data_IF_934037862780
#
_entry.id   IF_934037862780
#
_cell.length_a   1.000
_cell.length_b   1.000
_cell.length_c   1.000
_cell.angle_alpha   90.00
_cell.angle_beta   90.00
_cell.angle_gamma   90.00
#
_symmetry.space_group_name_H-M   'P 1'
#
loop_
_entity.id
_entity.type
_entity.pdbx_description
1 polymer ?
#
# COMPACT_ATOMS: atom_id res chain seq x y z
N UNK A 1 -13.64 2.83 4.37
CA UNK A 1 -12.63 2.89 3.02
C UNK A 1 -11.39 2.01 3.36
N UNK A 2 -11.14 1.06 3.03
CA UNK A 2 -9.64 0.32 3.58
C UNK A 2 -8.94 0.95 3.13
N UNK A 3 -7.37 0.41 3.09
CA UNK A 3 -5.93 1.14 2.35
C UNK A 3 -5.97 0.85 0.90
N UNK A 4 -6.69 -0.08 0.68
CA UNK A 4 -6.44 -0.84 -0.98
C UNK A 4 -7.42 0.29 -1.20
N UNK A 5 -8.68 0.60 -1.13
CA UNK A 5 -9.37 1.71 -1.78
C UNK A 5 -8.61 3.15 -2.04
N UNK A 6 -8.14 3.44 -0.89
CA UNK A 6 -7.47 4.56 -1.12
C UNK A 6 -5.98 4.56 -1.94
N UNK A 7 -5.56 3.12 -2.45
CA UNK A 7 -4.12 3.14 -2.80
C UNK A 7 -5.09 3.21 -4.33
N UNK A 8 -5.92 2.13 -4.67
CA UNK A 8 -6.41 2.15 -5.98
C UNK A 8 -7.46 3.64 -6.46
N UNK A 9 -7.45 4.62 -5.21
CA UNK A 9 -8.17 6.04 -5.59
C UNK A 9 -6.90 6.61 -6.62
N UNK A 10 -5.34 6.27 -6.28
CA UNK A 10 -4.50 7.62 -6.66
C UNK A 10 -4.50 7.15 -7.98
N UNK A 11 -4.20 8.48 -8.65
CA UNK A 11 -3.22 8.59 -10.36
C UNK A 11 -1.93 8.53 -9.88
N UNK A 12 -1.17 8.37 -11.25
CA UNK A 12 0.02 8.08 -11.26
C UNK A 12 0.85 9.77 -10.44
N UNK A 13 0.44 10.42 -10.86
CA UNK A 13 0.65 11.69 -10.24
C UNK A 13 0.51 12.08 -9.13
N UNK A 14 -0.15 11.08 -8.39
CA UNK A 14 -0.52 11.35 -6.80
C UNK A 14 0.90 10.38 -6.31
N UNK A 15 1.01 9.02 -7.08
CA UNK A 15 1.93 8.52 -6.50
C UNK A 15 3.22 9.04 -6.36
N UNK A 16 3.65 9.75 -7.84
CA UNK A 16 4.45 10.57 -7.42
C UNK A 16 4.85 12.24 -6.55
N UNK A 17 3.26 12.15 -6.45
CA UNK A 17 3.94 13.36 -5.57
C UNK A 17 3.85 13.30 -3.99
N UNK A 18 5.28 13.55 -3.50
CA UNK A 18 5.96 14.15 -2.33
C UNK A 18 5.50 14.96 -1.73
N UNK A 19 4.78 15.83 -1.92
CA UNK A 19 3.84 16.85 -1.00
C UNK A 19 2.26 16.57 -1.05
N UNK A 20 1.68 14.48 -1.74
CA UNK A 20 0.07 14.50 -1.27
C UNK A 20 -0.35 15.06 -0.07
N UNK A 21 0.64 14.18 0.49
CA UNK A 21 0.22 14.03 2.48
C UNK A 21 0.61 15.22 2.94
N UNK A 22 1.54 15.94 2.64
CA UNK A 22 2.01 17.30 3.17
C UNK A 22 0.88 18.08 4.34
N UNK A 23 1.20 18.31 5.33
CA UNK A 23 0.69 18.72 6.64
C UNK A 23 -0.61 17.92 7.30
N UNK A 24 -0.60 16.50 6.15
CA UNK A 24 -1.64 15.61 6.98
C UNK A 24 -0.64 14.35 7.99
N UNK A 25 0.80 14.46 7.37
CA UNK A 25 1.46 13.82 8.25
C UNK A 25 1.94 14.50 9.23
N UNK A 26 1.59 14.31 10.67
CA UNK A 26 2.06 15.37 12.06
C UNK A 26 2.98 14.38 12.16
N UNK A 27 4.21 15.12 13.30
CA UNK A 27 5.32 14.22 14.23
C UNK A 27 4.05 13.44 15.48
N UNK A 28 4.23 12.15 15.08
CA UNK A 28 4.10 10.95 15.92
C UNK A 28 4.19 11.86 17.30
N UNK A 29 3.41 11.90 18.14
CA UNK A 29 3.41 12.32 19.63
C UNK A 29 3.92 12.00 20.33
N UNK A 30 4.42 12.00 21.54
CA UNK A 30 5.45 11.52 22.47
C UNK A 30 4.45 10.86 23.41
N UNK A 31 3.05 11.59 23.68
CA UNK A 31 2.34 10.91 24.61
C UNK A 31 1.02 10.91 23.89
N UNK A 32 -0.14 10.53 24.54
CA UNK A 32 -1.28 9.96 24.05
C UNK A 32 -2.62 10.08 24.67
N UNK A 33 -3.31 11.01 24.34
CA UNK A 33 -4.46 11.30 25.11
C UNK A 33 -5.56 10.20 25.33
N UNK A 34 -5.84 9.07 24.37
CA UNK A 34 -6.23 8.09 24.43
C UNK A 34 -5.71 7.03 23.69
N UNK A 35 -6.16 5.75 23.57
CA UNK A 35 -5.66 3.96 22.43
C UNK A 35 -6.43 5.10 21.34
N UNK A 36 -7.21 5.70 20.84
CA UNK A 36 -8.09 6.61 19.54
C UNK A 36 -7.13 7.34 19.20
N UNK A 37 -6.61 8.26 19.98
CA UNK A 37 -5.55 9.17 19.43
C UNK A 37 -4.48 8.34 19.31
N UNK A 38 -3.94 7.51 19.89
CA UNK A 38 -2.83 6.68 19.06
C UNK A 38 -3.14 6.33 18.16
N UNK A 39 -3.92 5.16 18.00
CA UNK A 39 -4.58 4.56 16.71
C UNK A 39 -4.28 5.87 15.64
N UNK A 40 -5.03 6.72 15.34
CA UNK A 40 -5.66 7.90 14.36
C UNK A 40 -4.19 8.39 14.37
N UNK A 41 -3.19 8.45 14.98
CA UNK A 41 -2.21 9.32 14.74
C UNK A 41 -1.10 8.59 13.49
N UNK A 42 -1.37 6.79 13.35
CA UNK A 42 -0.85 6.21 12.46
C UNK A 42 -1.27 6.35 10.99
N UNK A 43 -2.87 6.31 11.14
CA UNK A 43 -3.08 6.48 9.79
C UNK A 43 -2.25 7.58 8.47
N UNK A 44 -2.23 8.65 8.99
CA UNK A 44 -1.55 9.71 7.82
C UNK A 44 0.06 8.78 7.20
N UNK A 45 1.13 8.85 8.77
CA UNK A 45 2.22 7.90 8.25
C UNK A 45 1.62 6.84 7.06
N UNK A 46 1.60 5.70 7.67
CA UNK A 46 1.05 4.54 7.18
C UNK A 46 0.27 4.67 5.34
N UNK A 47 -0.16 5.41 5.04
CA UNK A 47 -0.60 6.07 3.64
C UNK A 47 0.50 6.76 3.14
N UNK A 48 1.15 7.47 3.71
CA UNK A 48 2.77 8.12 3.03
C UNK A 48 4.10 6.81 3.34
N UNK A 49 3.62 6.48 3.62
CA UNK A 49 4.86 4.79 3.85
C UNK A 49 4.42 4.29 2.20
N UNK A 50 3.21 3.50 2.78
CA UNK A 50 2.49 3.18 1.32
C UNK A 50 2.74 3.81 -0.06
N UNK A 51 2.39 4.85 0.05
CA UNK A 51 2.80 6.28 -1.36
C UNK A 51 4.06 5.89 -1.89
N UNK A 52 5.09 6.12 -0.45
CA UNK A 52 6.48 6.28 -1.21
C UNK A 52 7.45 5.00 -1.68
N UNK A 53 6.64 4.44 -1.08
CA UNK A 53 6.84 2.85 -1.34
C UNK A 53 7.01 2.39 -2.82
N UNK A 54 5.36 2.62 -3.41
CA UNK A 54 4.71 2.13 -4.44
C UNK A 54 5.38 2.99 -5.08
N UNK A 55 5.52 4.86 -4.64
CA UNK A 55 6.43 5.74 -6.02
C UNK A 55 8.01 4.52 -6.37
N UNK A 56 8.70 4.12 -5.01
CA UNK A 56 9.91 3.69 -5.69
C UNK A 56 10.00 2.60 -6.34
N UNK A 57 8.24 1.87 -6.28
CA UNK A 57 8.79 0.91 -7.40
C UNK A 57 8.56 1.40 -8.81
N UNK A 58 7.53 2.65 -8.71
CA UNK A 58 7.39 3.10 -10.00
C UNK A 58 8.61 3.69 -10.89
N UNK A 59 9.65 3.78 -10.03
CA UNK A 59 10.98 4.44 -10.91
C UNK A 59 11.12 2.96 -11.75
N UNK A 60 11.35 1.80 -11.11
CA UNK A 60 11.37 0.78 -11.54
C UNK A 60 10.77 0.27 -12.43
N UNK A 61 9.37 0.29 -13.02
CA UNK A 61 8.84 0.30 -13.38
C UNK A 61 8.70 -1.17 -15.14
N UNK A 62 9.79 -0.16 -15.81
CA UNK A 62 10.58 -0.31 -16.61
C UNK A 62 11.00 -2.09 -17.06
N UNK A 63 11.59 -2.18 -15.38
CA UNK A 63 12.42 -3.56 -15.48
C UNK A 63 12.18 -4.39 -14.53
N UNK A 64 10.45 -4.02 -14.04
CA UNK A 64 9.77 -4.71 -12.77
C UNK A 64 8.86 -5.96 -13.90
N UNK A 65 8.57 -7.02 -13.58
CA UNK A 65 7.79 -8.18 -13.70
C UNK A 65 6.58 -7.43 -14.42
N UNK A 66 6.30 -8.12 -15.81
CA UNK A 66 4.99 -7.39 -16.58
C UNK A 66 4.77 -8.36 -17.35
N UNK A 67 3.18 -8.55 -17.81
CA UNK A 67 2.26 -9.94 -18.46
C UNK A 67 1.53 -9.31 -19.31
N UNK A 68 1.25 -9.99 -20.64
CA UNK A 68 0.08 -9.50 -21.31
C UNK A 68 -1.36 -9.69 -20.37
N UNK A 69 -2.36 -8.68 -20.48
CA UNK A 69 -3.71 -9.35 -20.08
C UNK A 69 -4.49 -10.45 -21.11
N UNK A 70 -4.97 -11.82 -20.61
CA UNK A 70 -5.34 -12.26 -21.57
C UNK A 70 -6.99 -12.25 -21.61
N UNK A 71 -7.43 -11.77 -20.72
CA UNK A 71 -9.17 -12.43 -20.49
C UNK A 71 -9.23 -10.55 -19.09
N UNK A 72 -10.08 -10.40 -18.76
CA UNK A 72 -10.79 -9.50 -17.85
C UNK A 72 -12.29 -9.36 -17.58
N UNK A 73 -12.65 -10.47 -16.89
CA UNK A 73 -14.02 -11.15 -16.46
C UNK A 73 -14.63 -10.03 -15.52
N UNK A 74 -15.94 -9.39 -15.84
CA UNK A 74 -16.74 -8.48 -14.48
C UNK A 74 -17.18 -10.18 -14.01
N UNK A 75 -17.30 -9.44 -12.11
CA UNK A 75 -17.82 -10.17 -11.24
C UNK A 75 -19.06 -9.70 -11.18
N UNK A 76 -19.83 -10.65 -9.98
CA UNK A 76 -21.32 -9.65 -9.29
C UNK A 76 -20.85 -8.02 -8.73
N UNK A 77 -19.60 -8.20 -8.47
CA UNK A 77 -19.30 -6.71 -7.68
C UNK A 77 -18.38 -6.06 -8.85
N UNK A 78 -18.72 -4.70 -9.31
CA UNK A 78 -19.09 -3.95 -10.15
C UNK A 78 -17.75 -3.45 -10.35
N UNK A 79 -16.66 -3.06 -8.93
CA UNK A 79 -14.93 -2.90 -9.28
C UNK A 79 -14.12 -4.35 -8.94
N UNK A 80 -15.11 -5.62 -8.76
CA UNK A 80 -13.98 -6.62 -8.78
C UNK A 80 -14.07 -7.41 -9.93
N UNK A 81 -13.12 -8.09 -10.97
CA UNK A 81 -13.05 -9.05 -11.88
C UNK A 81 -11.91 -10.12 -11.62
N UNK A 82 -12.14 -11.14 -12.58
CA UNK A 82 -11.36 -12.51 -12.96
C UNK A 82 -10.19 -12.04 -13.96
N UNK A 83 -8.98 -11.99 -13.64
CA UNK A 83 -7.88 -11.40 -14.65
C UNK A 83 -6.93 -13.40 -14.90
N UNK A 84 -6.77 -13.32 -15.99
CA UNK A 84 -6.34 -13.77 -16.59
C UNK A 84 -4.52 -12.99 -17.44
N UNK A 85 -3.98 -13.84 -17.24
CA UNK A 85 -2.05 -12.91 -17.89
C UNK A 85 -1.39 -14.07 -18.52
N UNK A 86 -0.78 -13.29 -19.44
CA UNK A 86 0.32 -14.18 -20.39
C UNK A 86 1.44 -14.60 -19.55
N UNK A 87 1.68 -15.23 -19.22
CA UNK A 87 3.09 -15.25 -18.15
C UNK A 87 4.16 -16.02 -18.84
N UNK A 88 4.09 -16.61 -20.23
CA UNK A 88 4.59 -17.01 -21.32
C UNK A 88 4.80 -16.17 -22.30
N UNK A 89 6.04 -15.97 -22.75
CA UNK A 89 5.94 -15.90 -24.38
C UNK A 89 6.46 -14.21 -24.72
N UNK A 90 8.21 -14.03 -24.79
CA UNK A 90 9.17 -13.94 -25.91
C UNK A 90 10.20 -12.64 -25.64
N UNK A 91 11.95 -13.80 -25.70
CA UNK A 91 12.50 -12.81 -26.29
C UNK A 91 13.68 -12.10 -25.32
N UNK A 92 13.25 -12.62 -23.72
CA UNK A 92 14.46 -11.96 -23.03
C UNK A 92 15.17 -13.58 -22.52
N UNK A 93 16.44 -13.51 -23.42
CA UNK A 93 17.55 -14.82 -22.75
C UNK A 93 18.08 -14.25 -21.43
N UNK A 94 17.48 -13.47 -20.95
CA UNK A 94 18.16 -13.21 -19.07
C UNK A 94 17.32 -12.25 -18.12
N UNK A 95 15.89 -12.42 -18.54
CA UNK A 95 14.89 -11.97 -17.44
C UNK A 95 14.41 -12.61 -16.88
N UNK A 96 14.70 -12.85 -15.60
CA UNK A 96 14.34 -13.37 -14.30
C UNK A 96 13.14 -13.66 -14.64
N UNK A 97 13.04 -14.44 -13.25
CA UNK A 97 11.58 -15.23 -12.50
C UNK A 97 10.12 -14.55 -12.80
N UNK A 98 9.01 -15.16 -13.46
CA UNK A 98 8.12 -14.61 -13.81
C UNK A 98 7.49 -14.53 -11.97
N UNK A 99 7.30 -13.30 -11.71
CA UNK A 99 6.30 -12.64 -10.28
C UNK A 99 5.33 -14.10 -10.07
N UNK A 100 5.47 -14.65 -8.97
CA UNK A 100 4.03 -14.87 -8.60
C UNK A 100 3.00 -14.02 -7.76
N UNK A 101 2.18 -14.06 -8.11
CA UNK A 101 0.75 -13.31 -7.92
C UNK A 101 0.60 -13.67 -6.61
N UNK A 102 0.31 -12.80 -5.73
CA UNK A 102 -0.09 -12.59 -4.35
C UNK A 102 -1.04 -11.61 -4.00
N UNK A 103 -2.36 -12.19 -2.93
CA UNK A 103 -2.76 -10.99 -2.46
C UNK A 103 -2.56 -9.85 -1.91
N UNK A 104 -2.68 -8.81 -1.95
CA UNK A 104 -2.03 -7.71 -1.85
C UNK A 104 -1.14 -6.93 -2.85
N UNK A 105 -0.97 -7.55 -3.88
CA UNK A 105 -0.54 -7.48 -5.38
C UNK A 105 -0.99 -6.27 -5.93
N UNK A 106 -0.53 -5.27 -5.93
CA UNK A 106 -0.62 -3.48 -6.69
C UNK A 106 0.09 -3.74 -8.38
N UNK A 107 -1.14 -3.65 -9.10
CA UNK A 107 -0.48 -3.93 -10.82
C UNK A 107 -0.75 -2.53 -11.38
N UNK A 108 -0.59 -2.06 -12.27
CA UNK A 108 -0.84 -1.27 -13.20
C UNK A 108 -1.35 -1.34 -14.57
N UNK A 109 -2.70 -1.82 -14.81
CA UNK A 109 -3.47 -1.84 -15.92
C UNK A 109 -2.80 -0.95 -16.79
N UNK A 110 -2.58 -1.24 -18.27
CA UNK A 110 -2.19 -0.19 -19.39
C UNK A 110 -2.69 -0.71 -20.76
N UNK A 111 -3.00 -0.05 -21.45
CA UNK A 111 -3.28 -0.26 -22.98
C UNK A 111 -2.08 -0.23 -23.82
N UNK A 112 -1.03 0.17 -22.97
CA UNK A 112 0.47 0.24 -23.75
C UNK A 112 1.51 0.36 -22.97
N UNK A 113 2.54 -0.69 -23.21
CA UNK A 113 3.55 -1.00 -22.93
C UNK A 113 4.18 0.79 -22.52
N UNK A 114 4.20 1.06 -21.41
CA UNK A 114 5.17 2.24 -21.27
C UNK A 114 6.79 2.29 -21.36
N UNK A 115 7.21 3.05 -21.69
CA UNK A 115 8.42 3.18 -21.84
C UNK A 115 9.27 4.23 -20.81
N UNK A 116 8.13 4.78 -20.19
CA UNK A 116 9.00 5.49 -18.91
C UNK A 116 7.54 6.29 -18.42
N UNK A 117 8.13 6.58 -17.09
CA UNK A 117 6.20 6.90 -16.01
C UNK A 117 5.90 8.10 -16.91
N UNK A 118 6.11 8.84 -17.94
CA UNK A 118 5.37 10.29 -18.04
C UNK A 118 4.45 9.69 -19.30
N UNK A 119 4.85 8.26 -19.87
CA UNK A 119 3.75 7.75 -20.81
C UNK A 119 2.12 7.13 -20.12
N UNK A 120 1.91 7.41 -19.29
CA UNK A 120 1.03 7.37 -18.30
C UNK A 120 0.11 8.81 -18.51
N UNK A 121 0.64 9.69 -18.81
CA UNK A 121 0.26 10.95 -19.04
C UNK A 121 0.06 11.44 -20.66
N UNK A 122 0.41 10.43 -21.72
CA UNK A 122 0.41 10.62 -23.13
C UNK A 122 -1.08 10.79 -23.13
N UNK A 123 -1.36 11.34 -24.29
CA UNK A 123 -2.65 11.40 -25.16
C UNK A 123 -3.34 10.13 -25.68
N UNK A 124 -4.49 9.26 -24.88
CA UNK A 124 -4.78 7.99 -25.33
C UNK A 124 -4.36 6.68 -25.03
N UNK A 125 -3.61 7.31 -23.59
CA UNK A 125 -2.95 5.96 -22.78
C UNK A 125 -4.20 5.73 -21.98
N UNK A 126 -4.60 4.76 -21.78
CA UNK A 126 -5.56 4.74 -20.70
C UNK A 126 -5.38 3.77 -19.23
N UNK A 127 -4.75 3.76 -18.21
CA UNK A 127 -4.67 3.09 -17.63
C UNK A 127 -5.16 3.08 -15.67
N UNK A 128 -5.16 2.03 -15.16
CA UNK A 128 -5.56 1.83 -14.12
C UNK A 128 -4.99 1.52 -13.09
N UNK A 129 -5.32 1.70 -11.80
CA UNK A 129 -4.53 0.51 -10.45
C UNK A 129 -5.45 -0.29 -10.03
N UNK A 130 -4.90 -2.07 -9.94
CA UNK A 130 -5.28 -2.86 -9.26
C UNK A 130 -4.69 -3.34 -8.53
N UNK A 131 -5.28 -4.34 -7.47
CA UNK A 131 -5.41 -5.13 -6.90
C UNK A 131 -5.47 -6.20 -6.72
N UNK A 132 -4.64 -7.33 -6.29
CA UNK A 132 -5.44 -9.03 -5.98
C UNK A 132 -5.43 -8.67 -4.92
N UNK A 133 -7.21 -9.41 -5.10
CA UNK A 133 -7.79 -9.40 -3.34
C UNK A 133 -8.10 -11.05 -3.00
N UNK A 134 -7.89 -12.12 -3.93
CA UNK A 134 -7.77 -13.40 -4.00
C UNK A 134 -7.07 -14.02 -4.68
N UNK A 135 -6.48 -14.82 -4.71
CA UNK A 135 -5.97 -15.99 -5.74
C UNK A 135 -6.30 -17.22 -5.49
N UNK A 136 -6.48 -17.65 -6.17
CA UNK A 136 -7.31 -19.26 -6.53
C UNK A 136 -6.59 -20.00 -6.27
N UNK A 137 -6.58 -20.95 -5.01
CA UNK A 137 -5.54 -22.08 -4.87
C UNK A 137 -6.44 -23.24 -5.22
N UNK A 138 -4.64 -24.19 -5.59
CA UNK A 138 -5.27 -25.22 -6.40
C UNK A 138 -6.42 -26.30 -6.64
N UNK A 139 -7.27 -26.42 -5.20
CA UNK A 139 -8.15 -27.20 -5.08
C UNK A 139 -9.36 -26.99 -5.48
N UNK A 140 -9.96 -25.74 -6.10
CA UNK A 140 -11.26 -25.30 -6.80
C UNK A 140 -11.07 -25.86 -8.59
N UNK A 141 -11.60 -26.58 -8.03
CA UNK A 141 -12.26 -27.61 -9.78
C UNK A 141 -12.91 -26.60 -10.43
N UNK A 142 -13.06 -25.02 -10.48
CA UNK A 142 -13.61 -24.05 -11.37
C UNK A 142 -12.18 -23.09 -11.51
N UNK A 143 -11.64 -23.43 -11.17
CA UNK A 143 -10.39 -21.90 -10.92
C UNK A 143 -9.63 -22.72 -11.91
N UNK A 144 -9.45 -22.64 -13.02
CA UNK A 144 -8.44 -22.43 -14.19
C UNK A 144 -8.21 -21.39 -14.43
N UNK A 145 -6.67 -20.70 -13.82
CA UNK A 145 -6.14 -19.35 -14.66
C UNK A 145 -6.61 -18.34 -14.33
N UNK A 146 -7.41 -17.93 -13.21
CA UNK A 146 -8.20 -16.76 -12.96
C UNK A 146 -7.77 -15.94 -11.43
N UNK A 147 -7.52 -15.26 -11.32
CA UNK A 147 -6.97 -14.68 -9.25
C UNK A 147 -8.16 -13.52 -10.09
N UNK A 148 -8.42 -12.94 -8.55
CA UNK A 148 -9.38 -11.57 -8.04
C UNK A 148 -8.82 -10.74 -8.24
N UNK A 149 -9.01 -9.70 -9.50
CA UNK A 149 -8.80 -8.15 -8.72
C UNK A 149 -9.65 -7.11 -8.39
N UNK A 150 -9.22 -6.15 -8.01
CA UNK A 150 -10.23 -5.01 -7.42
C UNK A 150 -9.76 -3.67 -8.39
N UNK A 151 -10.36 -2.76 -8.86
CA UNK A 151 -10.15 -2.25 -9.10
C UNK A 151 -10.56 -0.83 -8.71
N UNK A 152 -10.00 0.30 -9.62
CA UNK A 152 -10.83 1.79 -8.99
C UNK A 152 -12.32 1.56 -9.30
N UNK A 153 -13.36 2.23 -8.56
CA UNK A 153 -14.87 2.07 -8.38
C UNK A 153 -15.20 3.17 -9.50
N UNK A 154 -14.05 3.98 -10.63
CA UNK A 154 -14.51 4.91 -11.03
C UNK A 154 -14.12 4.89 -12.51
N UNK A 155 -14.11 3.45 -12.67
CA UNK A 155 -13.57 2.94 -14.03
C UNK A 155 -14.88 3.56 -15.07
N UNK A 156 -15.13 4.50 -15.85
CA UNK A 156 -15.75 4.98 -17.18
C UNK A 156 -15.71 3.74 -17.49
N UNK A 157 -17.05 3.01 -18.31
CA UNK A 157 -17.64 2.00 -19.10
C UNK A 157 -16.52 0.98 -19.12
N UNK A 158 -17.42 -0.02 -19.40
CA UNK A 158 -16.81 -1.62 -20.02
C UNK A 158 -15.41 -1.53 -21.06
N UNK A 159 -15.87 -0.35 -21.92
CA UNK A 159 -15.32 0.08 -23.13
C UNK A 159 -13.72 0.36 -23.01
N UNK A 160 -13.64 0.89 -21.87
CA UNK A 160 -12.05 1.16 -20.89
C UNK A 160 -10.94 -0.17 -20.92
N UNK A 161 -11.75 -0.85 -20.17
CA UNK A 161 -11.06 -2.12 -19.82
C UNK A 161 -10.79 -2.91 -20.87
N UNK A 162 -11.85 -2.84 -21.88
CA UNK A 162 -11.34 -3.66 -23.58
C UNK A 162 -10.00 -2.97 -23.86
N UNK A 163 -9.64 -1.72 -23.54
CA UNK A 163 -8.65 -1.43 -23.88
C UNK A 163 -6.67 -1.97 -23.31
N UNK A 164 -7.04 -2.50 -22.17
CA UNK A 164 -5.92 -2.38 -21.08
C UNK A 164 -5.64 -4.29 -22.00
N UNK A 165 -4.15 -3.95 -21.85
CA UNK A 165 -3.30 -4.73 -22.65
C UNK A 165 -2.13 -5.40 -22.22
N UNK A 166 -2.16 -4.80 -21.15
CA UNK A 166 -0.81 -5.35 -20.42
C UNK A 166 -0.53 -4.84 -18.83
N UNK A 167 0.11 -5.94 -17.69
CA UNK A 167 -0.13 -5.45 -15.93
C UNK A 167 1.36 -5.14 -15.87
N UNK A 168 1.57 -4.35 -14.99
CA UNK A 168 2.79 -4.11 -14.78
C UNK A 168 2.66 -4.26 -12.96
N UNK A 169 3.98 -5.29 -12.56
CA UNK A 169 3.84 -5.63 -10.97
C UNK A 169 4.51 -3.96 -10.27
N UNK A 170 3.94 -3.31 -9.36
CA UNK A 170 3.75 -1.98 -8.70
C UNK A 170 4.16 -2.46 -7.24
N UNK A 171 4.10 -3.25 -6.60
CA UNK A 171 4.11 -3.90 -5.44
C UNK A 171 3.41 -4.48 -4.37
N UNK A 172 3.54 -4.98 -3.53
CA UNK A 172 2.81 -5.56 -2.91
C UNK A 172 2.36 -5.19 -1.33
N UNK A 173 1.35 -4.96 -1.34
CA UNK A 173 1.02 -3.90 0.48
C UNK A 173 0.21 -4.68 1.01
N UNK A 174 0.38 -5.79 1.28
CA UNK A 174 -0.72 -6.83 2.33
C UNK A 174 -0.33 -6.79 3.95
N UNK A 175 1.06 -6.36 3.72
CA UNK A 175 1.45 -6.12 5.76
C UNK A 175 0.69 -4.38 5.67
N UNK A 176 1.09 -3.67 4.71
CA UNK A 176 0.40 -2.09 4.98
C UNK A 176 -1.13 -2.33 5.32
N UNK A 177 -2.02 -3.08 4.66
CA UNK A 177 -3.41 -3.62 5.09
C UNK A 177 -3.84 -4.39 5.92
N UNK A 178 -3.08 -5.11 6.50
CA UNK A 178 -3.48 -5.58 7.91
C UNK A 178 -3.19 -4.48 9.04
N UNK A 179 -1.75 -3.68 8.85
CA UNK A 179 -1.50 -2.46 9.69
C UNK A 179 -3.00 -1.77 9.92
N UNK A 180 -3.10 -1.33 8.45
CA UNK A 180 -4.28 -0.53 8.63
C UNK A 180 -5.89 -1.24 9.24
N UNK A 181 -5.82 -2.55 9.13
CA UNK A 181 -7.05 -3.01 9.70
C UNK A 181 -6.73 -3.24 11.21
N UNK A 182 -5.29 -3.39 11.28
CA UNK A 182 -5.12 -3.37 13.18
C UNK A 182 -5.55 -1.95 13.53
N UNK A 183 -5.08 -0.74 13.14
CA UNK A 183 -4.97 0.64 13.02
C UNK A 183 -6.61 1.26 13.44
N UNK A 184 -7.62 0.22 12.42
CA UNK A 184 -8.78 0.68 12.32
C UNK A 184 -9.89 -0.18 12.97
N UNK A 185 -9.52 -0.86 14.47
CA UNK A 185 -10.08 -1.69 14.63
C UNK A 185 -10.82 -0.54 15.90
N UNK A 186 -12.23 -1.08 16.11
CA UNK A 186 -13.08 0.05 17.20
C UNK A 186 -12.65 -0.91 18.76
N UNK A 187 -12.97 -0.38 19.34
CA UNK A 187 -12.65 -0.14 20.94
C UNK A 187 -13.49 -1.02 21.16
N UNK A 188 -14.82 -1.05 20.45
CA UNK A 188 -15.78 -2.27 21.01
C UNK A 188 -16.01 -3.71 20.52
N UNK A 189 -15.16 -4.17 19.48
CA UNK A 189 -14.78 -5.13 19.45
C UNK A 189 -13.86 -6.22 19.83
N UNK A 190 -13.06 -5.53 20.89
CA UNK A 190 -11.77 -6.49 21.54
C UNK A 190 -11.24 -6.36 22.76
N UNK A 191 -11.30 -6.92 23.86
CA UNK A 191 -11.18 -6.90 25.24
C UNK A 191 -9.51 -6.85 24.83
N UNK A 192 -8.35 -7.23 23.71
CA UNK A 192 -6.95 -7.59 23.59
C UNK A 192 -6.68 -5.92 23.97
N UNK A 193 -7.10 -4.73 23.62
CA UNK A 193 -7.08 -3.46 24.02
C UNK A 193 -6.90 -2.77 25.37
N UNK A 194 -7.45 -3.53 26.41
CA UNK A 194 -7.57 -3.29 28.03
C UNK A 194 -6.20 -3.67 28.16
N UNK A 195 -5.17 -4.31 27.77
CA UNK A 195 -3.87 -4.05 27.96
C UNK A 195 -3.07 -3.27 27.29
N UNK A 196 -3.31 -2.41 26.67
CA UNK A 196 -2.43 -1.58 25.76
C UNK A 196 -2.86 -0.12 26.57
N UNK A 197 -4.31 0.39 26.80
CA UNK A 197 -4.47 1.39 27.32
C UNK A 197 -3.75 1.80 28.62
N UNK A 198 -3.35 1.44 29.79
CA UNK A 198 -2.49 1.61 30.81
C UNK A 198 -1.36 1.98 30.32
N UNK A 199 -0.48 1.33 29.06
CA UNK A 199 0.75 1.65 28.68
C UNK A 199 0.71 3.16 28.00
N UNK A 200 -0.30 3.56 27.53
CA UNK A 200 -0.70 4.63 26.62
C UNK A 200 -1.09 6.00 27.25
N UNK A 201 -1.54 5.80 29.16
CA UNK A 201 -1.57 6.66 30.00
C UNK A 201 -0.66 7.71 30.29
N UNK A 202 -1.05 8.71 30.24
CA UNK A 202 0.47 9.89 31.02
C UNK A 202 0.42 9.40 32.38
N UNK A 203 1.41 8.88 32.85
CA UNK A 203 2.22 8.78 34.14
C UNK A 203 2.25 9.83 34.90
N UNK A 204 1.00 10.30 35.05
CA UNK A 204 0.75 11.18 36.21
C UNK A 204 1.01 10.52 37.95
N UNK A 205 2.45 9.68 38.05
CA UNK A 205 2.30 9.63 39.21
C UNK A 205 4.18 10.08 39.28
N UNK A 206 4.44 11.12 40.42
CA UNK A 206 5.47 11.30 41.06
C UNK A 206 5.72 10.03 41.90
N UNK A 207 7.15 9.38 41.17
CA UNK A 207 7.13 8.16 42.02
C UNK A 207 7.87 7.44 41.45
N UNK A 208 9.50 8.18 40.80
CA UNK A 208 10.78 7.28 40.35
C UNK A 208 10.65 5.98 39.69
N UNK A 209 10.46 5.99 38.28
CA UNK A 209 10.54 5.64 36.92
C UNK A 209 11.42 6.68 36.25
N UNK A 210 12.28 6.76 36.10
CA UNK A 210 13.70 6.94 34.85
C UNK A 210 13.66 6.52 33.75
N UNK A 211 12.32 6.64 32.86
CA UNK A 211 12.29 6.46 31.45
C UNK A 211 13.18 7.25 31.15
N UNK A 212 13.69 7.16 30.17
CA UNK A 212 15.22 7.92 29.62
C UNK A 212 14.74 8.92 28.63
N UNK A 213 14.14 9.99 28.94
CA UNK A 213 14.12 11.31 28.67
C UNK A 213 14.56 12.53 29.07
N UNK A 214 15.48 12.57 28.54
CA UNK A 214 16.62 14.15 29.73
C UNK A 214 16.20 14.94 28.99
N UNK A 215 15.32 15.77 29.18
CA UNK A 215 15.25 17.48 28.89
C UNK A 215 16.15 17.97 28.92
N UNK A 216 16.73 18.29 27.59
CA UNK A 216 17.84 19.23 27.87
C UNK A 216 17.31 20.34 27.30
N UNK A 217 17.79 21.54 27.84
CA UNK A 217 16.76 22.94 27.02
C UNK A 217 17.27 23.36 25.55
N UNK A 218 16.53 23.83 24.83
CA UNK A 218 16.61 24.05 23.82
C UNK A 218 17.17 23.75 22.47
N UNK A 219 16.50 22.26 21.82
CA UNK A 219 16.80 22.18 20.91
C UNK A 219 15.38 21.15 20.39
N UNK A 220 14.82 21.19 18.99
CA UNK A 220 13.79 20.41 18.92
C UNK A 220 14.42 19.02 18.51
N UNK A 221 14.59 17.98 19.66
CA UNK A 221 14.49 16.61 19.00
C UNK A 221 13.40 15.67 18.75
N UNK A 222 13.37 15.18 17.73
CA UNK A 222 12.47 14.06 17.71
C UNK A 222 12.05 12.62 18.30
N UNK A 223 11.26 12.93 18.87
CA UNK A 223 10.88 11.13 20.03
C UNK A 223 11.44 9.84 18.80
N UNK A 224 12.17 9.90 18.51
CA UNK A 224 12.89 8.35 18.07
C UNK A 224 12.46 7.18 19.06
N UNK A 225 11.80 6.15 18.25
CA UNK A 225 11.45 4.52 19.26
C UNK A 225 12.76 3.89 19.36
N UNK A 226 13.92 4.71 19.65
CA UNK A 226 15.18 3.60 19.39
C UNK A 226 14.63 2.42 20.26
N UNK A 227 13.78 1.62 20.53
CA UNK A 227 13.97 0.04 21.32
C UNK A 227 13.60 -1.31 20.56
N UNK A 228 12.71 -0.45 19.26
CA UNK A 228 12.10 -2.01 18.73
C UNK A 228 13.18 -2.20 17.26
N UNK A 229 14.22 -1.79 16.56
CA UNK A 229 14.89 -1.51 15.41
C UNK A 229 15.97 -2.39 15.93
N UNK A 230 16.01 -3.47 16.15
CA UNK A 230 16.77 -4.79 16.35
C UNK A 230 16.64 -5.67 15.96
N UNK A 231 16.30 -5.81 14.52
CA UNK A 231 15.75 -7.27 13.72
C UNK A 231 14.94 -6.97 12.32
N UNK A 232 15.51 -5.62 11.79
CA UNK A 232 14.85 -5.66 9.95
C UNK A 232 15.69 -4.70 9.47
N UNK A 233 16.46 -4.97 8.40
CA UNK A 233 17.11 -3.41 7.90
C UNK A 233 16.01 -2.82 7.12
N UNK A 234 15.08 -2.16 7.42
CA UNK A 234 14.22 -0.95 6.54
C UNK A 234 14.74 0.50 7.74
N UNK A 235 15.22 1.18 6.68
CA UNK A 235 15.53 2.84 7.06
C UNK A 235 14.84 3.33 6.62
N UNK A 236 13.50 3.65 7.87
CA UNK A 236 13.44 4.66 8.22
C UNK A 236 13.60 6.44 8.43
N UNK A 237 14.37 6.58 7.38
CA UNK A 237 15.17 7.77 7.30
C UNK A 237 14.75 8.93 5.94
N UNK A 238 13.80 9.78 5.62
CA UNK A 238 13.97 11.24 5.47
C UNK A 238 12.13 11.65 5.48
N UNK A 239 11.95 12.14 6.81
CA UNK A 239 10.55 12.99 6.57
C UNK A 239 10.95 14.30 7.79
N UNK A 240 12.10 14.18 8.13
CA UNK A 240 12.39 15.73 8.56
C UNK A 240 13.56 16.83 8.03
N UNK A 241 12.76 17.60 7.50
CA UNK A 241 13.75 18.92 6.95
C UNK A 241 13.11 19.80 6.72
#
# INVERSE_FOLDING_TARGET
MDLGDIVLSWSIQDIINDDLYQGQVEPIPCSFTSLDHYLKSYHAPLIEETRSHLCSCLELIMEGPSSKILSLDGTEKPEVYYMDVDFWDYGAAYSTEAHTIRNGDVFILSSMKPEAVEDFNRYGVTYYLAMVTDVCTDDDDECQKHFKIKVAQDIGLEEDLQKLRYAFFLGNIITNMWIWKALSFDKHMNNNFTVIEPLLAPTNSVGDVRGICAKHDGEHLACVPEQLLKGSGITLSRFIS
#
